data_IF_272004513662
#
_entry.id   IF_272004513662
#
_cell.length_a   1.000
_cell.length_b   1.000
_cell.length_c   1.000
_cell.angle_alpha   90.00
_cell.angle_beta   90.00
_cell.angle_gamma   90.00
#
_symmetry.space_group_name_H-M   'P 1'
#
loop_
_entity.id
_entity.type
_entity.pdbx_description
1 polymer ?
#
# COMPACT_ATOMS: atom_id res chain seq x y z
N UNK A 1 23.03 14.91 5.82
CA UNK A 1 24.25 15.10 5.05
C UNK A 1 24.77 16.66 4.44
N UNK A 2 25.62 17.01 4.92
CA UNK A 2 26.17 18.35 4.70
C UNK A 2 26.76 18.77 2.90
N UNK A 3 26.44 19.60 2.51
CA UNK A 3 27.38 20.22 1.02
C UNK A 3 28.68 19.84 1.61
N UNK A 4 29.41 20.40 2.73
CA UNK A 4 30.51 20.05 2.95
C UNK A 4 31.14 18.89 3.05
N UNK A 5 30.54 17.91 3.46
CA UNK A 5 30.51 16.61 3.61
C UNK A 5 31.01 15.71 2.39
N UNK A 6 30.51 16.20 0.71
CA UNK A 6 30.68 15.54 -0.32
C UNK A 6 32.01 16.15 -0.60
N UNK A 7 32.25 17.43 -0.20
CA UNK A 7 33.66 17.57 -0.81
C UNK A 7 34.99 17.31 0.08
N UNK A 8 34.27 17.21 1.06
CA UNK A 8 35.96 16.75 2.24
C UNK A 8 35.94 14.88 2.43
N UNK A 9 35.06 14.25 2.29
CA UNK A 9 35.08 12.49 2.40
C UNK A 9 35.19 12.09 0.91
N UNK A 10 36.29 11.04 0.96
CA UNK A 10 36.16 10.00 -0.16
C UNK A 10 35.73 8.76 0.27
N UNK A 11 34.22 8.82 -0.41
CA UNK A 11 33.42 7.62 -0.46
C UNK A 11 33.95 6.75 -1.27
N UNK A 12 35.25 6.62 -2.16
CA UNK A 12 34.92 5.66 -2.43
C UNK A 12 36.59 4.71 -1.55
N UNK A 13 37.28 5.22 -0.88
CA UNK A 13 37.72 4.79 0.36
C UNK A 13 37.85 4.59 1.35
N UNK A 14 36.80 4.85 2.09
CA UNK A 14 35.59 4.80 2.84
C UNK A 14 34.77 2.95 2.47
N UNK A 15 34.46 3.10 1.45
CA UNK A 15 34.18 1.30 1.04
C UNK A 15 35.39 0.75 0.37
N UNK A 16 36.59 1.34 0.65
CA UNK A 16 37.93 0.83 0.17
C UNK A 16 37.96 -0.34 -1.28
N UNK A 17 37.55 0.63 -2.30
CA UNK A 17 36.93 0.68 -3.44
C UNK A 17 37.83 1.48 -4.70
N UNK A 18 37.87 1.16 -5.78
CA UNK A 18 38.84 2.27 -6.99
C UNK A 18 37.43 3.05 -7.56
N UNK A 19 38.03 4.24 -7.66
CA UNK A 19 36.98 5.37 -8.60
C UNK A 19 36.13 4.48 -9.59
N UNK A 20 37.56 3.67 -10.57
CA UNK A 20 36.75 3.02 -11.59
C UNK A 20 35.82 1.71 -11.34
N UNK A 21 35.25 1.97 -9.99
CA UNK A 21 34.86 0.18 -9.58
C UNK A 21 33.14 0.48 -9.80
N UNK A 22 32.85 -0.62 -10.40
CA UNK A 22 31.81 -1.57 -11.33
C UNK A 22 30.25 -1.38 -9.89
N UNK A 23 29.17 -1.43 -10.22
CA UNK A 23 28.57 -1.03 -9.22
C UNK A 23 28.06 -1.92 -8.06
N UNK A 24 28.61 -3.42 -9.00
CA UNK A 24 28.31 -4.94 -8.34
C UNK A 24 29.52 -5.09 -7.55
N UNK A 25 30.75 -4.29 -7.65
CA UNK A 25 31.87 -4.08 -7.11
C UNK A 25 31.62 -3.16 -5.57
N UNK A 26 31.18 -1.84 -5.52
CA UNK A 26 30.34 -1.04 -4.61
C UNK A 26 29.75 -1.64 -3.63
N UNK A 27 28.81 -2.56 -4.47
CA UNK A 27 27.84 -3.06 -3.25
C UNK A 27 28.54 -4.63 -2.80
N UNK A 28 29.01 -5.32 -3.34
CA UNK A 28 29.72 -6.27 -2.87
C UNK A 28 30.32 -5.73 -1.52
N UNK A 29 31.55 -4.53 -1.92
CA UNK A 29 32.33 -4.08 -0.98
C UNK A 29 31.12 -3.62 0.32
N UNK A 30 30.12 -2.76 0.48
CA UNK A 30 29.17 -2.31 1.09
C UNK A 30 28.66 -3.44 1.87
N UNK A 31 28.38 -4.57 1.39
CA UNK A 31 27.34 -5.75 2.01
C UNK A 31 28.65 -6.53 2.93
N UNK A 32 30.18 -6.91 2.72
CA UNK A 32 31.02 -7.14 3.61
C UNK A 32 31.18 -6.12 4.83
N UNK A 33 31.78 -4.78 4.64
CA UNK A 33 31.77 -4.02 5.15
C UNK A 33 30.71 -3.50 6.38
N UNK A 34 29.64 -4.06 5.91
CA UNK A 34 28.49 -3.71 6.70
C UNK A 34 28.05 -4.90 7.21
N UNK A 35 28.26 -6.53 7.39
CA UNK A 35 28.37 -7.15 8.27
C UNK A 35 29.18 -7.25 8.91
N UNK A 36 30.14 -6.89 8.70
CA UNK A 36 31.38 -6.43 9.60
C UNK A 36 31.69 -5.70 10.87
N UNK A 37 30.91 -4.97 10.34
CA UNK A 37 30.95 -3.22 11.16
C UNK A 37 28.84 -3.69 11.85
N UNK A 38 28.18 -4.66 11.59
CA UNK A 38 26.83 -4.73 11.86
C UNK A 38 26.54 -4.37 13.26
N UNK A 39 25.67 -3.63 13.98
CA UNK A 39 25.71 -3.30 15.53
C UNK A 39 24.98 -4.44 16.39
N UNK A 40 24.14 -5.62 15.55
CA UNK A 40 23.94 -6.67 15.90
C UNK A 40 25.30 -7.81 16.46
N UNK A 41 26.02 -8.27 15.41
CA UNK A 41 27.41 -8.12 15.99
C UNK A 41 28.30 -7.93 16.45
N UNK A 42 28.16 -6.77 16.99
CA UNK A 42 29.43 -5.90 17.55
C UNK A 42 28.85 -4.66 18.61
N UNK A 43 27.97 -5.60 19.71
CA UNK A 43 26.94 -4.85 20.75
C UNK A 43 27.90 -4.01 21.44
N UNK A 44 27.66 -2.69 21.28
CA UNK A 44 28.70 -1.83 22.11
C UNK A 44 29.97 -1.21 22.03
N UNK A 45 30.11 -2.13 20.85
CA UNK A 45 31.46 -0.93 20.37
C UNK A 45 30.71 0.03 19.46
N UNK A 46 31.37 1.50 19.95
CA UNK A 46 31.40 2.78 19.14
C UNK A 46 32.06 2.70 17.75
N UNK A 47 32.76 2.72 17.99
CA UNK A 47 33.83 2.59 16.49
C UNK A 47 33.51 1.53 15.59
N UNK A 48 32.43 0.26 15.93
CA UNK A 48 32.04 -0.68 15.01
C UNK A 48 30.60 0.20 14.34
N UNK A 49 29.98 0.85 15.03
CA UNK A 49 29.01 2.11 14.81
C UNK A 49 28.85 3.14 13.87
N UNK A 50 30.07 4.22 14.22
CA UNK A 50 30.59 4.94 13.31
C UNK A 50 31.05 4.35 11.92
N UNK A 51 31.97 3.23 11.81
CA UNK A 51 32.33 2.55 10.89
C UNK A 51 30.83 2.19 10.25
N UNK A 52 29.94 1.80 10.67
CA UNK A 52 28.76 1.47 9.93
C UNK A 52 27.81 2.35 9.26
N UNK A 53 27.79 3.75 9.79
CA UNK A 53 27.43 4.55 9.41
C UNK A 53 28.53 5.21 8.18
N UNK A 54 29.18 5.30 8.26
CA UNK A 54 29.89 5.81 7.16
C UNK A 54 30.35 5.04 5.92
N UNK A 55 30.25 3.56 5.89
CA UNK A 55 29.86 3.19 5.30
C UNK A 55 28.35 3.34 4.30
N UNK A 56 27.07 2.99 5.26
CA UNK A 56 25.99 3.28 5.07
C UNK A 56 25.71 4.84 4.02
N UNK A 57 26.57 6.34 4.50
CA UNK A 57 26.35 7.45 3.84
C UNK A 57 27.08 6.95 2.47
N UNK A 58 28.63 5.97 2.32
CA UNK A 58 29.21 6.23 1.34
C UNK A 58 28.41 5.43 0.13
N UNK A 59 27.52 4.17 0.43
CA UNK A 59 26.57 3.24 -0.60
C UNK A 59 25.55 4.35 -0.81
N UNK A 60 24.88 5.35 0.21
CA UNK A 60 23.94 5.96 0.10
C UNK A 60 24.57 6.74 -1.08
N UNK A 61 25.11 7.33 -1.61
CA UNK A 61 26.07 8.19 -2.58
C UNK A 61 26.28 7.44 -4.13
N UNK A 62 27.14 6.21 -3.58
CA UNK A 62 27.62 5.16 -4.93
C UNK A 62 27.45 4.75 -5.12
N UNK A 63 25.99 4.12 -4.80
CA UNK A 63 25.30 2.61 -4.81
C UNK A 63 24.18 3.39 -5.97
N UNK A 64 24.16 4.92 -6.08
CA UNK A 64 22.97 5.11 -7.21
C UNK A 64 23.85 5.83 -8.23
N UNK A 65 23.38 5.52 -9.59
CA UNK A 65 24.37 6.26 -10.64
C UNK A 65 24.20 6.84 -11.06
N UNK A 66 23.02 7.73 -10.60
CA UNK A 66 23.10 9.57 -10.53
C UNK A 66 23.86 10.50 -9.39
N UNK A 67 23.38 9.94 -8.41
CA UNK A 67 24.28 10.87 -7.26
C UNK A 67 25.62 10.26 -7.46
N UNK A 68 26.22 8.80 -7.71
CA UNK A 68 27.44 9.19 -7.98
C UNK A 68 28.27 9.78 -9.41
N UNK A 69 27.55 10.29 -10.82
CA UNK A 69 27.64 11.08 -11.11
C UNK A 69 27.98 12.67 -10.74
N UNK A 70 27.04 12.98 -9.98
CA UNK A 70 27.05 14.42 -9.09
C UNK A 70 27.96 14.03 -8.67
N UNK A 71 28.35 13.43 -7.54
CA UNK A 71 29.57 13.58 -6.97
C UNK A 71 30.73 12.95 -7.40
N UNK A 72 30.89 12.53 -8.28
CA UNK A 72 32.24 12.97 -9.08
C UNK A 72 32.47 13.86 -10.27
N UNK A 73 31.43 14.44 -10.68
CA UNK A 73 31.28 15.66 -10.58
C UNK A 73 31.53 16.97 -10.34
N UNK A 74 30.92 17.07 -8.69
CA UNK A 74 31.41 17.69 -8.27
C UNK A 74 33.21 17.42 -7.45
N UNK A 75 33.25 16.40 -7.06
CA UNK A 75 34.91 15.85 -6.63
C UNK A 75 36.19 16.70 -7.70
N UNK A 76 35.47 16.67 -8.91
CA UNK A 76 36.11 16.61 -10.25
C UNK A 76 36.08 18.48 -10.43
N UNK A 77 35.41 19.10 -9.67
CA UNK A 77 35.47 20.81 -9.98
C UNK A 77 36.47 21.46 -8.93
N UNK A 78 36.05 20.53 -7.88
CA UNK A 78 37.08 21.07 -6.22
C UNK A 78 38.30 20.28 -5.64
N UNK A 79 38.31 18.73 -6.51
CA UNK A 79 39.45 18.34 -6.19
C UNK A 79 40.83 19.31 -7.71
N UNK A 80 40.47 19.97 -8.56
CA UNK A 80 41.46 20.15 -9.56
C UNK A 80 42.04 21.63 -9.22
N UNK A 81 41.67 21.98 -8.04
CA UNK A 81 42.43 23.50 -7.49
C UNK A 81 42.51 24.37 -8.46
N UNK A 82 41.16 24.49 -9.49
CA UNK A 82 40.92 25.78 -10.53
C UNK A 82 39.97 26.71 -9.54
N UNK A 83 39.20 26.46 -8.36
CA UNK A 83 38.84 27.22 -7.66
C UNK A 83 40.13 28.54 -6.39
N UNK A 84 40.87 27.76 -6.72
CA UNK A 84 42.26 28.35 -6.01
C UNK A 84 42.96 29.19 -7.06
N UNK A 85 42.72 29.10 -8.15
CA UNK A 85 43.68 29.38 -8.96
C UNK A 85 42.86 30.99 -9.90
N UNK A 86 41.54 31.04 -9.64
CA UNK A 86 40.60 32.44 -9.68
C UNK A 86 40.63 33.03 -8.72
N UNK A 87 40.81 32.66 -7.61
CA UNK A 87 41.67 34.01 -6.77
C UNK A 87 42.58 34.49 -6.67
N UNK A 88 43.45 34.66 -7.71
CA UNK A 88 44.90 35.11 -7.60
C UNK A 88 44.91 35.57 -8.95
N UNK A 89 44.24 36.15 -10.12
CA UNK A 89 44.36 36.14 -11.08
C UNK A 89 43.15 37.12 -11.96
N UNK A 90 43.50 38.29 -11.24
CA UNK A 90 42.25 39.82 -12.02
C UNK A 90 42.45 40.94 -10.99
N UNK A 91 43.21 41.03 -9.79
CA UNK A 91 43.25 42.30 -9.28
C UNK A 91 43.21 43.54 -9.63
N UNK A 92 42.42 44.35 -10.23
CA UNK A 92 42.66 45.76 -10.48
C UNK A 92 42.67 46.46 -8.87
N UNK A 93 43.36 47.59 -8.38
CA UNK A 93 43.87 47.87 -7.12
C UNK A 93 41.82 48.57 -6.36
N UNK A 94 41.77 47.71 -5.02
CA UNK A 94 40.73 48.51 -4.55
C UNK A 94 39.70 47.22 -3.71
N UNK A 95 39.80 45.97 -4.03
CA UNK A 95 38.80 44.83 -4.09
C UNK A 95 39.21 44.48 -2.41
N UNK A 96 38.54 44.38 -1.22
CA UNK A 96 38.32 43.76 0.30
C UNK A 96 38.24 42.20 -0.55
N UNK A 97 38.67 41.27 0.46
CA UNK A 97 38.24 39.80 0.50
C UNK A 97 36.68 39.55 0.68
N UNK A 98 36.15 39.17 -0.79
CA UNK A 98 34.89 39.13 -0.09
C UNK A 98 34.62 37.47 0.52
N UNK A 99 34.30 37.45 1.83
CA UNK A 99 33.87 36.04 2.75
C UNK A 99 32.49 35.57 2.09
N UNK A 100 32.74 34.58 1.70
CA UNK A 100 31.34 33.22 2.05
C UNK A 100 30.76 33.39 2.81
N UNK A 101 31.03 33.72 4.10
CA UNK A 101 30.39 33.77 5.33
C UNK A 101 29.25 34.81 5.73
N UNK A 102 29.17 35.47 5.07
CA UNK A 102 28.32 36.96 4.41
C UNK A 102 26.83 36.49 3.53
N UNK A 103 27.51 35.52 3.08
CA UNK A 103 26.43 35.05 1.65
C UNK A 103 25.00 34.11 2.68
N UNK A 104 25.81 33.70 3.50
CA UNK A 104 24.46 32.43 4.41
C UNK A 104 24.25 32.91 5.68
N UNK A 105 25.09 33.85 6.06
CA UNK A 105 24.76 33.93 7.28
C UNK A 105 23.29 34.59 8.03
N UNK A 106 22.34 34.86 7.07
CA UNK A 106 21.07 35.64 7.27
C UNK A 106 19.92 35.03 7.91
N UNK A 107 20.35 33.53 8.80
CA UNK A 107 19.37 32.81 9.05
C UNK A 107 19.86 32.37 10.83
N UNK A 108 19.95 33.11 11.62
CA UNK A 108 20.28 32.94 12.69
C UNK A 108 19.76 34.23 13.44
N UNK A 109 18.34 33.34 13.81
CA UNK A 109 17.56 34.55 14.58
C UNK A 109 15.99 33.84 15.03
N UNK A 110 16.04 32.97 16.28
CA UNK A 110 14.63 33.11 16.72
C UNK A 110 14.40 31.28 16.38
N UNK A 111 14.22 30.64 17.84
CA UNK A 111 14.67 29.22 18.01
C UNK A 111 12.94 28.81 17.81
N UNK A 112 13.18 27.15 18.07
CA UNK A 112 11.85 26.52 18.64
C UNK A 112 12.28 24.73 18.44
N UNK A 113 12.81 24.04 19.77
CA UNK A 113 12.97 23.04 19.54
C UNK A 113 11.56 22.08 19.28
N UNK A 114 10.51 21.52 18.22
CA UNK A 114 9.73 20.69 18.08
C UNK A 114 9.66 20.40 16.70
N UNK A 115 9.95 19.01 16.57
CA UNK A 115 9.54 18.13 15.03
C UNK A 115 10.55 17.58 14.82
N UNK A 116 11.10 16.45 15.12
CA UNK A 116 12.11 15.54 14.54
C UNK A 116 11.69 14.79 13.54
N UNK A 117 11.59 14.55 12.65
CA UNK A 117 11.05 13.41 11.97
C UNK A 117 10.02 14.12 10.27
N UNK A 118 10.75 14.68 9.47
CA UNK A 118 10.17 15.22 7.96
C UNK A 118 11.34 14.67 7.32
N UNK A 119 11.24 14.22 6.36
CA UNK A 119 12.55 13.75 5.61
C UNK A 119 12.80 14.64 4.42
N UNK A 120 14.48 14.63 4.34
CA UNK A 120 15.17 15.41 3.30
C UNK A 120 14.75 15.27 1.67
N UNK A 121 13.43 14.69 1.31
CA UNK A 121 12.72 14.33 0.17
C UNK A 121 11.92 15.75 -0.35
N UNK A 122 11.45 16.20 0.83
CA UNK A 122 10.36 17.65 0.58
C UNK A 122 11.01 18.48 0.23
N UNK A 123 12.97 18.98 1.09
CA UNK A 123 13.25 19.70 0.87
C UNK A 123 14.07 19.91 -0.46
N UNK A 124 14.07 19.11 -1.39
CA UNK A 124 15.34 18.90 -2.18
C UNK A 124 14.61 19.06 -3.21
N UNK A 125 13.16 18.50 -3.38
CA UNK A 125 12.09 19.30 -4.24
C UNK A 125 11.89 20.59 -4.72
N UNK A 126 11.91 21.29 -3.56
CA UNK A 126 11.68 22.86 -4.06
C UNK A 126 12.88 23.79 -4.51
N UNK A 127 14.24 23.11 -4.54
CA UNK A 127 15.32 23.63 -4.66
C UNK A 127 16.16 23.55 -6.27
N UNK A 128 16.00 22.18 -6.17
CA UNK A 128 16.10 22.11 -8.00
C UNK A 128 14.91 22.37 -8.98
N UNK A 129 13.71 22.19 -8.64
CA UNK A 129 12.96 22.73 -9.62
C UNK A 129 13.54 24.58 -9.54
N UNK A 130 14.33 25.22 -10.50
CA UNK A 130 14.37 26.47 -10.44
C UNK A 130 13.56 27.64 -10.61
N UNK A 131 13.30 28.12 -9.99
CA UNK A 131 12.28 29.54 -9.86
C UNK A 131 11.05 29.47 -9.59
N UNK A 132 10.07 30.83 -8.66
CA UNK A 132 9.37 31.54 -8.31
C UNK A 132 8.53 30.75 -8.26
N UNK A 133 7.96 30.49 -6.94
CA UNK A 133 6.68 30.04 -6.46
C UNK A 133 5.34 30.28 -6.48
N UNK A 134 4.94 31.46 -6.18
CA UNK A 134 3.42 32.13 -6.25
C UNK A 134 3.41 32.21 -7.59
N UNK A 135 2.00 30.80 -7.68
CA UNK A 135 1.59 30.89 -8.87
C UNK A 135 1.71 30.26 -9.81
N UNK A 136 2.49 29.48 -9.98
CA UNK A 136 3.08 28.76 -11.44
C UNK A 136 1.62 28.65 -12.35
N UNK A 137 1.99 28.76 -13.80
CA UNK A 137 0.97 28.93 -15.05
C UNK A 137 0.12 27.55 -15.02
N UNK A 138 -1.41 28.08 -14.70
CA UNK A 138 -1.99 26.89 -14.85
C UNK A 138 -2.10 26.30 -16.41
N UNK A 139 -1.55 25.10 -16.21
CA UNK A 139 -1.13 24.15 -17.45
C UNK A 139 -2.49 24.13 -17.61
N UNK A 140 -2.73 24.17 -19.12
CA UNK A 140 -3.93 23.51 -20.10
C UNK A 140 -4.44 22.21 -19.77
N UNK A 141 -6.17 22.19 -18.74
CA UNK A 141 -6.57 21.45 -18.56
C UNK A 141 -6.22 19.85 -19.61
N UNK A 142 -5.73 19.40 -19.85
CA UNK A 142 -5.65 18.43 -20.66
C UNK A 142 -6.27 17.32 -20.67
N UNK A 143 -6.41 16.28 -21.49
CA UNK A 143 -7.24 14.61 -21.24
C UNK A 143 -7.09 14.32 -19.68
N UNK A 144 -8.13 14.85 -18.71
CA UNK A 144 -8.18 14.30 -17.03
C UNK A 144 -8.42 12.89 -17.24
N UNK A 145 -7.74 12.25 -15.98
CA UNK A 145 -8.28 10.81 -15.94
C UNK A 145 -9.42 10.88 -15.16
N UNK A 146 -10.47 9.70 -15.60
CA UNK A 146 -11.93 9.91 -15.12
C UNK A 146 -11.54 10.25 -13.34
N UNK A 147 -12.42 9.71 -12.84
CA UNK A 147 -12.25 9.67 -11.09
C UNK A 147 -12.51 8.00 -10.99
N UNK A 148 -11.57 7.53 -10.10
CA UNK A 148 -11.66 6.33 -9.59
C UNK A 148 -13.14 6.31 -9.31
N UNK A 149 -13.62 5.44 -8.83
CA UNK A 149 -15.24 4.69 -8.38
C UNK A 149 -14.92 3.44 -7.29
N UNK A 150 -15.47 3.44 -6.40
CA UNK A 150 -15.74 2.14 -5.39
C UNK A 150 -16.84 2.26 -5.18
N UNK A 151 -17.02 0.45 -4.78
CA UNK A 151 -18.15 -0.26 -4.62
C UNK A 151 -18.77 -1.59 -3.53
N UNK A 152 -19.07 -1.93 -2.95
CA UNK A 152 -19.28 -2.84 -2.22
C UNK A 152 -19.85 -4.12 -2.90
N UNK A 153 -19.43 -5.29 -2.55
CA UNK A 153 -20.13 -6.41 -3.41
C UNK A 153 -20.11 -7.17 -1.75
N UNK A 154 -21.51 -8.19 -1.63
CA UNK A 154 -21.28 -8.88 -0.94
C UNK A 154 -21.15 -10.20 -1.28
N UNK A 155 -20.35 -11.19 -0.72
CA UNK A 155 -19.84 -12.58 -1.20
C UNK A 155 -20.01 -13.54 -0.23
N UNK A 156 -21.25 -14.59 -0.44
CA UNK A 156 -20.83 -15.89 0.52
C UNK A 156 -19.77 -16.59 0.95
N UNK A 157 -19.79 -17.21 1.85
CA UNK A 157 -18.59 -17.57 2.56
C UNK A 157 -17.88 -18.75 1.55
N UNK A 158 -18.89 -19.41 1.03
CA UNK A 158 -18.59 -20.47 -0.13
C UNK A 158 -18.10 -20.07 -1.57
N UNK A 159 -18.65 -19.38 -1.54
CA UNK A 159 -18.31 -18.34 -2.94
C UNK A 159 -16.59 -17.39 -2.81
N UNK A 160 -16.95 -16.77 -1.52
CA UNK A 160 -15.52 -16.31 -1.37
C UNK A 160 -14.80 -17.15 -1.44
N UNK A 161 -14.90 -18.26 -0.80
CA UNK A 161 -13.62 -19.33 -0.60
C UNK A 161 -13.19 -20.28 -2.33
N UNK A 162 -14.71 -20.89 -2.42
CA UNK A 162 -14.22 -21.52 -4.36
C UNK A 162 -13.96 -20.03 -5.27
N UNK A 163 -14.35 -19.14 -5.19
CA UNK A 163 -13.69 -18.11 -6.21
C UNK A 163 -15.42 -18.46 -7.06
N UNK A 164 -15.52 -17.42 -7.54
CA UNK A 164 -17.21 -16.48 -7.78
C UNK A 164 -16.51 -16.07 -9.66
N UNK A 165 -17.43 -16.02 -10.57
CA UNK A 165 -17.66 -14.91 -11.36
C UNK A 165 -18.70 -14.49 -11.11
N UNK A 166 -19.17 -13.17 -10.82
CA UNK A 166 -20.46 -12.52 -10.75
C UNK A 166 -20.57 -11.30 -12.00
N UNK A 167 -21.41 -11.16 -12.19
CA UNK A 167 -21.93 -10.02 -13.06
C UNK A 167 -22.19 -8.30 -11.95
N UNK A 168 -21.12 -7.34 -11.67
CA UNK A 168 -21.71 -6.68 -11.57
C UNK A 168 -22.35 -5.35 -12.33
N UNK A 169 -23.67 -5.05 -12.12
CA UNK A 169 -23.92 -3.82 -12.60
C UNK A 169 -24.03 -2.53 -11.90
N UNK A 170 -23.04 -1.69 -12.43
CA UNK A 170 -22.45 -0.22 -12.44
C UNK A 170 -23.25 0.70 -12.87
N UNK A 171 -23.65 1.65 -12.26
CA UNK A 171 -24.55 3.21 -13.29
C UNK A 171 -23.38 3.63 -13.15
N UNK A 172 -22.34 4.20 -14.06
CA UNK A 172 -21.49 5.06 -14.03
C UNK A 172 -21.67 6.13 -15.33
N UNK A 173 -20.93 7.40 -15.18
CA UNK A 173 -20.84 7.85 -16.24
C UNK A 173 -20.15 7.07 -17.51
N UNK A 174 -20.57 7.31 -18.71
CA UNK A 174 -19.77 6.48 -19.82
C UNK A 174 -19.24 7.39 -20.50
N UNK A 175 -18.16 7.01 -21.99
CA UNK A 175 -17.99 7.70 -22.93
C UNK A 175 -19.38 7.69 -23.80
N UNK A 176 -20.20 8.98 -24.45
CA UNK A 176 -20.79 9.34 -25.01
C UNK A 176 -20.91 8.19 -26.70
N UNK A 177 -21.30 7.70 -27.00
CA UNK A 177 -20.66 7.01 -28.34
C UNK A 177 -21.41 7.72 -29.76
N UNK A 178 -22.49 8.21 -29.41
CA UNK A 178 -22.40 9.49 -30.34
C UNK A 178 -21.57 10.40 -31.20
N UNK A 179 -20.53 10.88 -29.67
CA UNK A 179 -19.40 11.33 -29.98
C UNK A 179 -18.23 11.30 -29.56
N UNK A 180 -17.89 9.82 -29.14
CA UNK A 180 -16.93 9.40 -28.71
C UNK A 180 -16.25 9.99 -27.66
N UNK A 181 -16.69 11.27 -26.71
CA UNK A 181 -16.13 11.66 -25.50
C UNK A 181 -15.56 13.23 -26.11
N UNK A 182 -15.76 14.06 -27.74
CA UNK A 182 -15.29 14.89 -27.97
C UNK A 182 -16.87 16.21 -27.87
N UNK A 183 -17.84 15.80 -27.34
CA UNK A 183 -19.36 16.66 -26.92
C UNK A 183 -19.42 17.16 -28.02
N UNK A 184 -19.13 17.52 -29.38
CA UNK A 184 -19.42 17.62 -30.70
C UNK A 184 -20.43 16.89 -31.49
N UNK A 185 -21.09 17.50 -32.30
CA UNK A 185 -22.18 16.60 -32.79
C UNK A 185 -21.26 15.98 -33.76
N UNK A 186 -21.92 14.44 -33.94
CA UNK A 186 -21.14 13.60 -34.84
C UNK A 186 -21.24 14.60 -36.47
N UNK A 187 -19.92 14.55 -36.93
CA UNK A 187 -19.50 15.14 -38.34
C UNK A 187 -19.15 16.15 -37.65
N UNK A 188 -18.92 17.51 -36.57
CA UNK A 188 -18.36 18.95 -36.47
C UNK A 188 -17.04 18.80 -35.45
N UNK A 189 -16.46 19.19 -35.51
CA UNK A 189 -15.23 19.00 -34.44
C UNK A 189 -14.32 20.23 -33.26
N UNK A 190 -14.60 19.56 -32.13
CA UNK A 190 -14.16 21.21 -31.17
C UNK A 190 -12.95 22.20 -32.06
N UNK A 191 -13.50 23.61 -32.03
CA UNK A 191 -12.95 24.53 -32.94
C UNK A 191 -11.46 25.22 -31.56
N UNK A 192 -10.48 25.33 -32.23
CA UNK A 192 -9.63 25.93 -31.15
C UNK A 192 -10.23 27.57 -30.55
N UNK A 193 -10.30 27.43 -29.12
CA UNK A 193 -10.98 29.03 -28.52
C UNK A 193 -9.86 30.19 -29.34
N UNK A 194 -10.32 30.78 -29.75
CA UNK A 194 -10.06 32.33 -30.42
C UNK A 194 -9.49 33.07 -29.51
N UNK A 195 -10.10 33.11 -28.20
CA UNK A 195 -9.56 34.20 -27.16
C UNK A 195 -8.62 33.86 -26.47
N UNK A 196 -8.68 32.51 -26.24
CA UNK A 196 -7.09 31.82 -25.54
C UNK A 196 -6.22 31.00 -26.39
N UNK A 197 -5.96 30.93 -27.46
CA UNK A 197 -5.37 30.65 -28.53
C UNK A 197 -5.06 28.96 -28.16
N UNK A 198 -5.84 28.36 -27.67
CA UNK A 198 -5.97 26.67 -27.50
C UNK A 198 -5.57 26.63 -25.92
N UNK A 199 -5.04 27.28 -25.32
CA UNK A 199 -4.30 27.80 -23.69
C UNK A 199 -4.98 27.43 -22.02
N UNK A 200 -6.47 27.64 -22.94
CA UNK A 200 -7.32 27.69 -21.94
C UNK A 200 -7.35 28.43 -20.77
N UNK A 201 -6.35 29.04 -20.55
CA UNK A 201 -6.62 30.48 -19.82
C UNK A 201 -6.06 31.86 -20.29
N UNK A 202 -6.56 32.83 -19.58
CA UNK A 202 -6.19 34.31 -20.35
C UNK A 202 -5.26 34.97 -19.11
N UNK A 203 -3.98 35.33 -19.34
CA UNK A 203 -3.18 36.22 -18.40
C UNK A 203 -3.62 37.70 -18.23
N UNK A 204 -4.48 38.02 -16.67
CA UNK A 204 -4.74 39.31 -16.76
C UNK A 204 -4.00 40.01 -16.20
N UNK A 205 -3.08 41.23 -16.70
CA UNK A 205 -1.73 42.21 -15.60
C UNK A 205 -2.76 42.78 -15.06
N UNK A 206 -2.48 42.98 -13.73
CA UNK A 206 -2.64 44.29 -12.88
C UNK A 206 -1.46 44.31 -12.35
N UNK A 207 -0.68 45.68 -12.70
CA UNK A 207 0.67 46.18 -12.20
C UNK A 207 1.98 45.15 -12.77
N UNK A 208 2.65 44.86 -11.64
CA UNK A 208 3.70 43.95 -11.64
C UNK A 208 3.73 42.85 -11.28
N UNK A 209 2.12 42.15 -10.76
CA UNK A 209 1.93 40.81 -11.06
C UNK A 209 0.76 40.21 -12.26
N UNK A 210 0.68 38.92 -12.78
CA UNK A 210 0.15 38.49 -13.59
C UNK A 210 -0.80 37.24 -13.21
N UNK A 211 -1.92 37.54 -13.20
CA UNK A 211 -2.97 36.50 -12.56
C UNK A 211 -3.23 35.87 -13.85
N UNK A 212 -2.89 34.42 -13.79
CA UNK A 212 -3.59 33.37 -15.07
C UNK A 212 -5.57 33.17 -14.31
N UNK A 213 -6.25 33.64 -15.08
CA UNK A 213 -7.81 33.04 -14.83
C UNK A 213 -8.08 32.57 -16.29
N UNK A 214 -9.34 31.55 -15.58
CA UNK A 214 -10.04 30.46 -16.80
C UNK A 214 -10.35 31.12 -17.71
N UNK A 215 -10.24 31.00 -19.08
CA UNK A 215 -10.76 31.79 -20.54
C UNK A 215 -12.26 31.38 -20.05
N UNK A 216 -13.03 32.92 -20.18
CA UNK A 216 -14.35 32.74 -19.95
C UNK A 216 -15.18 32.21 -20.88
N UNK A 217 -14.55 32.09 -22.39
CA UNK A 217 -14.99 31.36 -23.86
C UNK A 217 -15.16 29.95 -23.96
N UNK A 218 -13.51 29.58 -23.61
CA UNK A 218 -13.92 28.16 -23.12
C UNK A 218 -13.82 27.31 -21.93
N UNK A 219 -14.07 28.46 -20.91
CA UNK A 219 -14.60 27.69 -19.50
C UNK A 219 -12.73 26.83 -19.05
N UNK A 220 -12.12 27.12 -19.73
CA UNK A 220 -10.46 26.59 -19.38
C UNK A 220 -10.19 25.65 -20.08
N UNK A 221 -11.14 25.12 -21.08
CA UNK A 221 -10.78 23.95 -22.08
C UNK A 221 -9.97 24.21 -23.28
N UNK A 222 -9.74 25.42 -23.63
CA UNK A 222 -8.85 25.50 -24.98
C UNK A 222 -9.60 25.37 -26.05
N UNK A 223 -10.66 24.35 -26.13
CA UNK A 223 -11.77 24.45 -26.99
C UNK A 223 -12.94 24.80 -27.33
N UNK A 224 -14.12 25.27 -28.48
CA UNK A 224 -15.01 25.46 -28.21
C UNK A 224 -15.77 24.46 -29.29
N UNK A 225 -16.89 23.69 -28.43
CA UNK A 225 -18.22 22.95 -29.24
C UNK A 225 -18.79 24.27 -29.79
N UNK A 226 -18.42 24.29 -31.38
CA UNK A 226 -20.17 25.21 -31.47
C UNK A 226 -21.23 24.29 -31.45
N UNK A 227 -21.35 23.05 -32.13
CA UNK A 227 -22.64 22.35 -32.56
C UNK A 227 -22.23 21.12 -31.54
N UNK A 228 -22.72 20.80 -30.20
CA UNK A 228 -23.24 20.29 -29.26
C UNK A 228 -23.57 19.19 -29.50
N UNK A 229 -23.10 17.95 -29.32
CA UNK A 229 -23.47 16.65 -29.08
C UNK A 229 -24.95 16.40 -28.73
N UNK A 230 -26.12 15.98 -29.32
CA UNK A 230 -27.42 15.56 -28.72
C UNK A 230 -27.56 15.32 -27.78
N UNK A 231 -26.54 13.99 -27.42
CA UNK A 231 -27.01 12.73 -26.62
C UNK A 231 -26.47 13.23 -24.94
N UNK A 232 -24.64 13.88 -25.39
CA UNK A 232 -24.52 14.58 -24.15
C UNK A 232 -24.39 15.72 -23.74
N UNK A 233 -24.91 16.73 -24.53
CA UNK A 233 -25.53 18.08 -24.84
C UNK A 233 -24.07 18.85 -24.49
N UNK A 234 -22.98 18.18 -25.23
CA UNK A 234 -21.43 18.94 -24.97
C UNK A 234 -20.69 18.70 -23.99
N UNK A 235 -20.95 17.75 -22.90
CA UNK A 235 -20.11 17.06 -22.08
C UNK A 235 -19.35 15.57 -22.44
N UNK A 236 -19.48 15.42 -23.38
CA UNK A 236 -18.70 14.08 -23.80
C UNK A 236 -18.79 12.80 -22.88
N UNK A 237 -19.90 12.95 -21.88
CA UNK A 237 -20.05 11.70 -21.14
C UNK A 237 -21.82 11.59 -21.26
N UNK A 238 -22.17 9.74 -21.10
CA UNK A 238 -23.61 10.11 -20.41
C UNK A 238 -23.23 8.76 -19.39
N UNK A 239 -24.86 8.86 -18.45
CA UNK A 239 -25.18 7.82 -17.79
C UNK A 239 -25.40 6.57 -18.17
N UNK A 240 -24.18 5.60 -18.00
CA UNK A 240 -25.05 4.25 -18.63
C UNK A 240 -24.48 3.14 -17.52
N UNK A 241 -25.90 2.36 -17.71
CA UNK A 241 -25.91 1.21 -16.82
C UNK A 241 -24.87 -0.12 -17.50
N UNK A 242 -23.78 -0.74 -17.36
CA UNK A 242 -22.41 -1.64 -17.74
C UNK A 242 -22.92 -3.01 -16.68
N UNK A 243 -22.45 -3.68 -17.52
CA UNK A 243 -23.00 -5.43 -16.52
C UNK A 243 -20.76 -5.07 -16.79
N UNK A 244 -20.13 -5.53 -15.75
CA UNK A 244 -19.15 -6.32 -15.55
C UNK A 244 -18.76 -7.64 -14.86
N UNK A 245 -18.73 -8.67 -15.76
CA UNK A 245 -18.03 -10.07 -15.39
C UNK A 245 -16.73 -9.53 -14.40
N UNK A 246 -16.74 -9.69 -12.92
CA UNK A 246 -15.87 -9.42 -12.39
C UNK A 246 -15.66 -10.63 -11.54
N UNK A 247 -14.33 -11.68 -11.93
CA UNK A 247 -13.73 -12.97 -11.17
C UNK A 247 -13.14 -12.37 -9.79
N UNK A 248 -13.59 -12.96 -8.95
CA UNK A 248 -13.11 -13.07 -7.72
C UNK A 248 -12.44 -14.32 -7.10
N UNK A 249 -10.98 -14.66 -7.14
CA UNK A 249 -10.11 -15.65 -7.06
C UNK A 249 -10.96 -16.10 -5.50
N UNK A 250 -10.69 -17.25 -5.83
CA UNK A 250 -10.43 -18.33 -4.74
C UNK A 250 -9.80 -17.45 -3.34
N UNK A 251 -10.20 -18.01 -2.18
CA UNK A 251 -9.89 -17.38 -0.65
C UNK A 251 -9.62 -16.17 -0.96
N UNK A 252 -10.80 -15.05 -1.46
CA UNK A 252 -10.78 -14.06 -1.07
C UNK A 252 -11.38 -12.99 0.70
N UNK A 253 -10.41 -12.97 1.42
CA UNK A 253 -10.96 -12.12 2.47
C UNK A 253 -12.07 -11.36 3.08
N UNK A 254 -12.77 -11.46 4.01
CA UNK A 254 -13.79 -10.58 4.03
C UNK A 254 -12.86 -8.82 4.28
N UNK A 255 -13.37 -8.00 3.76
CA UNK A 255 -12.59 -6.25 3.48
C UNK A 255 -11.87 -6.23 2.69
N UNK A 256 -11.59 -7.23 1.71
CA UNK A 256 -10.47 -7.43 0.59
C UNK A 256 -10.80 -6.26 -0.47
N UNK A 257 -9.89 -5.38 -0.80
CA UNK A 257 -9.80 -4.58 -1.79
C UNK A 257 -9.29 -4.91 -3.28
N UNK A 258 -10.28 -5.12 -4.16
CA UNK A 258 -9.82 -5.28 -5.57
C UNK A 258 -9.68 -4.47 -6.93
N UNK A 259 -8.56 -4.00 -7.24
CA UNK A 259 -8.81 -2.67 -8.38
C UNK A 259 -9.06 -3.62 -9.58
N UNK A 260 -9.67 -3.25 -10.61
CA UNK A 260 -10.34 -2.87 -11.65
C UNK A 260 -10.02 -1.83 -12.47
N UNK A 261 -8.70 -2.21 -13.55
CA UNK A 261 -7.92 -0.73 -14.16
C UNK A 261 -9.10 -0.56 -14.97
N UNK A 262 -9.31 0.73 -15.23
CA UNK A 262 -9.79 1.47 -16.29
C UNK A 262 -11.63 1.39 -16.28
N UNK A 263 -12.20 1.01 -14.97
CA UNK A 263 -13.19 0.51 -15.15
C UNK A 263 -14.24 1.58 -14.04
N UNK A 264 -13.30 2.71 -13.60
CA UNK A 264 -14.32 3.73 -13.10
C UNK A 264 -14.64 4.78 -13.78
N UNK A 265 -14.80 6.12 -13.63
CA UNK A 265 -15.51 7.08 -14.40
C UNK A 265 -14.52 7.05 -15.67
N UNK A 266 -15.30 7.27 -16.60
CA UNK A 266 -14.20 8.42 -17.90
C UNK A 266 -13.85 9.22 -17.69
N UNK A 267 -12.84 8.94 -18.33
CA UNK A 267 -11.83 10.85 -18.48
C UNK A 267 -12.73 11.80 -19.46
N UNK A 268 -12.45 13.30 -18.97
CA UNK A 268 -12.53 13.89 -19.94
C UNK A 268 -12.14 13.83 -21.11
N UNK A 269 -12.66 14.58 -22.14
CA UNK A 269 -12.18 15.04 -23.22
C UNK A 269 -11.66 14.17 -23.58
N UNK A 270 -11.28 12.38 -23.60
CA UNK A 270 -10.68 11.84 -24.57
C UNK A 270 -9.38 11.25 -23.24
N UNK A 271 -9.46 12.16 -21.94
CA UNK A 271 -8.58 11.34 -20.89
C UNK A 271 -9.18 9.50 -20.69
N UNK A 272 -8.04 8.94 -20.14
CA UNK A 272 -8.21 7.60 -19.50
C UNK A 272 -9.21 7.33 -18.89
N UNK A 273 -9.77 6.30 -18.44
CA UNK A 273 -10.88 6.27 -17.22
C UNK A 273 -10.30 5.96 -16.15
N UNK A 274 -11.09 6.41 -14.83
CA UNK A 274 -10.40 5.94 -13.87
C UNK A 274 -10.58 4.94 -13.65
N UNK A 275 -10.25 4.04 -12.46
CA UNK A 275 -9.96 2.89 -11.66
C UNK A 275 -11.37 2.57 -10.66
N UNK A 276 -12.13 1.03 -11.14
CA UNK A 276 -13.00 0.83 -9.61
C UNK A 276 -12.39 -0.20 -8.79
N UNK A 277 -12.62 0.24 -7.58
CA UNK A 277 -12.29 -0.54 -6.78
C UNK A 277 -13.62 -1.68 -5.92
N UNK A 278 -13.52 -2.63 -5.96
CA UNK A 278 -14.47 -3.07 -5.53
C UNK A 278 -13.96 -3.54 -3.90
N UNK A 279 -14.86 -3.41 -3.27
CA UNK A 279 -14.59 -3.70 -1.36
C UNK A 279 -15.24 -5.18 -1.63
N UNK A 280 -14.81 -6.13 -0.75
CA UNK A 280 -15.47 -7.34 -1.01
C UNK A 280 -16.20 -7.64 0.57
N UNK A 281 -17.16 -7.97 1.09
CA UNK A 281 -17.85 -8.29 1.61
C UNK A 281 -18.34 -9.45 2.24
N UNK A 282 -17.62 -10.16 3.20
CA UNK A 282 -17.92 -11.56 3.42
C UNK A 282 -19.24 -11.73 4.22
N UNK A 283 -20.28 -12.44 3.68
CA UNK A 283 -21.48 -12.87 4.89
C UNK A 283 -20.74 -14.52 5.46
N UNK A 284 -20.77 -14.13 7.19
CA UNK A 284 -20.60 -15.14 7.27
C UNK A 284 -21.06 -16.16 7.45
N UNK A 285 -20.91 -17.55 7.65
CA UNK A 285 -21.81 -18.84 7.39
C UNK A 285 -22.21 -19.55 8.53
N UNK A 286 -23.17 -20.53 8.79
CA UNK A 286 -23.62 -20.75 9.92
C UNK A 286 -23.08 -22.13 10.50
N UNK A 287 -22.21 -22.84 9.75
CA UNK A 287 -21.47 -23.92 10.17
C UNK A 287 -19.46 -23.45 9.92
N UNK A 288 -19.46 -22.83 9.22
CA UNK A 288 -18.08 -22.58 8.96
C UNK A 288 -17.33 -21.04 9.53
N UNK A 289 -16.56 -21.40 9.67
CA UNK A 289 -15.52 -19.88 10.47
C UNK A 289 -14.40 -20.07 9.91
N UNK A 290 -13.94 -18.99 9.56
CA UNK A 290 -12.49 -18.65 9.09
C UNK A 290 -11.59 -18.14 9.81
N UNK A 291 -10.46 -18.62 10.52
CA UNK A 291 -9.06 -17.76 10.77
C UNK A 291 -7.91 -18.05 9.90
N UNK A 292 -7.80 -16.74 9.51
CA UNK A 292 -6.25 -16.91 8.21
C UNK A 292 -6.65 -17.77 7.11
N UNK A 293 -5.98 -19.02 6.75
CA UNK A 293 -6.49 -19.73 5.61
C UNK A 293 -6.70 -21.10 6.00
N UNK A 294 -7.07 -20.94 7.81
CA UNK A 294 -7.71 -22.10 8.58
C UNK A 294 -9.20 -22.23 8.23
N UNK A 295 -9.97 -23.53 8.01
CA UNK A 295 -11.36 -23.14 8.70
C UNK A 295 -11.83 -23.72 9.86
N UNK A 296 -12.19 -23.17 10.43
CA UNK A 296 -13.16 -23.71 11.64
C UNK A 296 -14.21 -24.00 11.65
N UNK A 297 -14.72 -25.06 12.44
CA UNK A 297 -15.55 -25.99 12.45
C UNK A 297 -16.09 -26.70 13.84
N UNK A 298 -17.48 -25.90 14.39
CA UNK A 298 -17.45 -27.02 15.98
C UNK A 298 -18.20 -28.11 15.85
N UNK A 299 -18.21 -29.47 16.38
CA UNK A 299 -19.42 -30.13 16.22
C UNK A 299 -19.21 -31.03 17.44
N UNK A 300 -20.08 -31.03 17.23
CA UNK A 300 -21.64 -31.72 18.64
C UNK A 300 -20.59 -33.21 18.66
N UNK A 301 -20.26 -33.73 19.61
CA UNK A 301 -20.31 -35.42 20.01
C UNK A 301 -20.97 -35.53 21.61
N UNK A 302 -21.33 -36.76 21.47
CA UNK A 302 -21.52 -37.19 22.54
C UNK A 302 -20.86 -38.13 23.58
N UNK A 303 -21.24 -37.67 25.16
CA UNK A 303 -20.35 -37.82 26.36
C UNK A 303 -19.81 -39.45 25.77
N UNK A 304 -20.14 -40.74 25.56
CA UNK A 304 -20.09 -41.58 25.50
C UNK A 304 -18.82 -41.89 24.12
N UNK A 305 -19.18 -41.31 23.11
CA UNK A 305 -17.96 -41.15 22.13
C UNK A 305 -16.68 -40.38 22.10
N UNK A 306 -16.83 -39.24 23.13
CA UNK A 306 -15.45 -38.60 23.25
C UNK A 306 -14.60 -39.56 24.77
N UNK A 307 -15.44 -40.60 25.29
CA UNK A 307 -14.81 -41.65 25.91
C UNK A 307 -14.32 -42.33 25.56
N UNK A 308 -15.11 -43.29 24.77
CA UNK A 308 -14.76 -44.49 24.12
C UNK A 308 -13.64 -44.59 22.52
N UNK A 309 -14.07 -42.99 21.83
CA UNK A 309 -13.56 -42.64 20.50
C UNK A 309 -14.59 -43.13 19.64
N UNK A 310 -14.62 -42.60 18.67
CA UNK A 310 -15.27 -42.67 17.27
C UNK A 310 -14.93 -42.30 16.26
N UNK A 311 -15.90 -42.99 14.92
CA UNK A 311 -15.30 -42.37 13.55
C UNK A 311 -16.08 -41.37 13.38
N UNK A 312 -15.77 -39.79 13.45
CA UNK A 312 -16.65 -39.10 13.44
C UNK A 312 -16.57 -38.28 11.40
N UNK A 313 -17.30 -38.38 10.74
CA UNK A 313 -17.84 -37.61 9.58
C UNK A 313 -18.14 -36.60 10.15
N UNK A 314 -17.18 -36.02 9.10
CA UNK A 314 -17.28 -34.15 9.64
C UNK A 314 -17.36 -33.48 8.09
N UNK A 315 -18.43 -32.80 7.72
CA UNK A 315 -18.40 -31.98 6.12
C UNK A 315 -17.67 -30.96 6.03
N UNK A 316 -17.06 -31.15 4.33
CA UNK A 316 -16.11 -30.27 4.25
C UNK A 316 -16.39 -29.24 3.20
N UNK A 317 -15.75 -28.48 2.93
CA UNK A 317 -16.69 -27.85 1.29
C UNK A 317 -16.85 -28.46 0.51
N UNK A 318 -15.95 -29.18 -0.27
CA UNK A 318 -15.84 -30.44 -1.15
C UNK A 318 -16.56 -31.45 -1.15
N UNK A 319 -17.25 -31.82 0.08
CA UNK A 319 -17.54 -33.49 0.31
C UNK A 319 -17.38 -33.46 1.56
N UNK A 320 -17.24 -34.80 2.50
CA UNK A 320 -16.77 -35.21 3.93
C UNK A 320 -15.72 -36.05 4.26
N UNK A 321 -15.28 -35.95 5.22
CA UNK A 321 -13.88 -36.55 5.88
C UNK A 321 -14.09 -37.22 7.12
N UNK A 322 -13.99 -38.50 7.51
CA UNK A 322 -14.22 -38.77 8.44
C UNK A 322 -12.53 -38.75 9.02
N UNK A 323 -13.19 -38.30 10.47
CA UNK A 323 -11.53 -38.01 11.45
C UNK A 323 -11.81 -38.79 12.90
N UNK A 324 -10.81 -39.45 12.99
CA UNK A 324 -10.93 -41.19 14.25
C UNK A 324 -11.04 -39.62 15.42
N UNK A 325 -11.95 -40.19 16.30
CA UNK A 325 -11.72 -39.12 17.84
C UNK A 325 -11.07 -40.32 18.93
N UNK A 326 -9.87 -39.84 19.22
CA UNK A 326 -9.24 -41.29 20.45
C UNK A 326 -10.26 -40.86 21.49
N UNK A 327 -10.11 -42.20 22.34
CA UNK A 327 -10.36 -42.19 23.47
C UNK A 327 -10.32 -41.35 24.38
N UNK A 328 -10.76 -41.05 25.86
CA UNK A 328 -10.68 -39.90 26.76
C UNK A 328 -10.67 -38.61 26.08
N UNK A 329 -10.85 -38.18 24.88
CA UNK A 329 -11.04 -36.62 24.27
C UNK A 329 -11.33 -35.62 25.21
N UNK A 330 -11.14 -34.56 25.56
CA UNK A 330 -11.91 -33.52 25.81
C UNK A 330 -12.78 -32.66 25.63
N UNK A 331 -13.45 -31.97 25.98
CA UNK A 331 -14.78 -30.76 25.12
C UNK A 331 -13.59 -29.60 24.98
N UNK A 332 -13.51 -29.05 23.70
CA UNK A 332 -12.54 -27.81 23.15
C UNK A 332 -11.33 -28.72 22.78
N UNK A 333 -11.10 -29.96 22.24
CA UNK A 333 -10.40 -30.50 21.47
C UNK A 333 -10.40 -30.31 19.91
N UNK A 334 -9.50 -29.25 19.74
CA UNK A 334 -9.36 -29.26 18.69
C UNK A 334 -8.66 -30.36 17.35
N UNK A 335 -8.99 -31.22 16.73
CA UNK A 335 -8.54 -31.86 15.57
C UNK A 335 -8.50 -31.20 14.21
N UNK A 336 -7.31 -31.60 13.60
CA UNK A 336 -6.98 -31.63 12.04
C UNK A 336 -7.21 -32.12 11.11
N UNK A 337 -8.26 -31.71 10.15
CA UNK A 337 -8.13 -32.38 8.90
C UNK A 337 -7.01 -31.35 7.84
N UNK A 338 -5.85 -32.06 7.66
CA UNK A 338 -4.76 -31.48 6.72
C UNK A 338 -5.35 -31.39 5.44
N UNK A 339 -5.38 -29.73 4.56
CA UNK A 339 -5.78 -29.31 3.24
C UNK A 339 -6.88 -29.53 3.13
N UNK A 340 -7.96 -29.61 3.93
CA UNK A 340 -9.37 -28.90 3.72
C UNK A 340 -10.03 -27.74 4.23
N UNK A 341 -9.05 -26.84 4.37
CA UNK A 341 -9.15 -25.12 4.73
C UNK A 341 -9.29 -24.77 3.53
N UNK A 342 -8.79 -23.11 3.06
CA UNK A 342 -9.09 -22.33 1.67
C UNK A 342 -7.91 -22.65 1.18
N UNK A 343 -7.70 -22.52 -0.27
CA UNK A 343 -6.80 -22.30 -1.19
C UNK A 343 -6.31 -21.46 -1.40
N UNK A 344 -4.95 -20.97 -1.19
CA UNK A 344 -4.30 -20.05 -1.41
C UNK A 344 -4.45 -19.90 -3.32
N UNK A 345 -4.13 -18.61 -3.29
CA UNK A 345 -3.19 -17.99 -4.54
C UNK A 345 -2.14 -19.31 -5.75
N UNK A 346 -1.13 -19.29 -4.40
CA UNK A 346 -0.38 -20.17 -4.54
C UNK A 346 -0.22 -21.51 -4.51
N UNK A 347 -1.73 -22.06 -4.49
CA UNK A 347 -2.30 -23.43 -5.08
C UNK A 347 -1.97 -24.15 -3.58
N UNK A 348 -1.34 -23.90 -2.33
CA UNK A 348 -1.53 -24.18 -1.01
C UNK A 348 -2.35 -24.19 -0.64
N UNK A 349 -3.26 -25.43 0.16
CA UNK A 349 -4.58 -25.46 0.93
C UNK A 349 -4.11 -25.39 2.51
N UNK A 350 -5.26 -24.57 3.14
CA UNK A 350 -5.14 -24.54 4.82
C UNK A 350 -5.82 -25.85 5.11
N UNK A 351 -5.97 -25.75 6.83
CA UNK A 351 -6.34 -26.99 7.41
C UNK A 351 -7.79 -27.02 7.69
N UNK A 352 -8.57 -27.75 8.00
CA UNK A 352 -9.81 -27.43 8.72
C UNK A 352 -9.70 -28.20 10.26
N UNK A 353 -9.70 -26.83 10.82
CA UNK A 353 -9.61 -27.27 12.04
C UNK A 353 -11.26 -27.66 12.88
N UNK A 354 -11.41 -28.92 13.43
CA UNK A 354 -12.46 -29.47 14.27
C UNK A 354 -12.59 -29.06 15.57
N UNK A 355 -13.14 -28.45 16.43
CA UNK A 355 -13.41 -28.24 17.84
C UNK A 355 -14.65 -28.89 17.77
N UNK A 356 -14.43 -29.79 19.11
CA UNK A 356 -15.10 -30.91 19.53
C UNK A 356 -16.05 -30.39 20.52
N UNK A 357 -17.35 -30.23 20.42
CA UNK A 357 -18.25 -30.15 21.86
C UNK A 357 -19.13 -31.18 22.95
N UNK A 358 -18.54 -31.25 24.05
CA UNK A 358 -19.48 -31.93 24.05
C UNK A 358 -21.22 -32.27 24.68
N UNK A 359 -21.80 -32.46 24.06
CA UNK A 359 -23.28 -31.55 24.51
C UNK A 359 -24.00 -32.65 25.51
N UNK A 360 -24.66 -32.42 26.27
CA UNK A 360 -25.51 -33.14 27.27
C UNK A 360 -27.14 -32.81 26.83
N UNK A 361 -27.67 -33.88 26.32
CA UNK A 361 -29.52 -34.02 26.44
C UNK A 361 -29.56 -33.23 27.21
N UNK A 362 -30.92 -32.41 27.28
CA UNK A 362 -31.95 -32.70 27.82
C UNK A 362 -32.56 -33.61 28.62
N UNK A 363 -32.96 -34.36 28.35
CA UNK A 363 -33.40 -35.11 29.01
C UNK A 363 -33.21 -36.96 28.73
N UNK A 364 -33.04 -37.56 29.40
CA UNK A 364 -32.43 -39.01 29.28
C UNK A 364 -33.44 -39.75 29.89
N UNK A 365 -33.60 -40.87 29.29
CA UNK A 365 -35.02 -42.19 29.55
C UNK A 365 -33.97 -42.83 30.86
N UNK A 366 -35.21 -43.26 32.00
CA UNK A 366 -34.80 -44.05 33.17
C UNK A 366 -33.79 -44.77 33.19
N UNK A 367 -33.43 -45.82 32.38
CA UNK A 367 -32.74 -46.86 32.11
C UNK A 367 -31.47 -46.48 31.50
N UNK A 368 -31.10 -45.11 31.32
CA UNK A 368 -29.95 -44.23 30.54
C UNK A 368 -29.83 -43.16 31.99
N UNK A 369 -30.42 -42.73 32.75
CA UNK A 369 -30.21 -42.33 34.08
C UNK A 369 -29.43 -43.26 35.03
N UNK A 370 -30.32 -44.75 35.34
CA UNK A 370 -29.99 -45.45 36.09
C UNK A 370 -27.78 -45.88 35.57
N UNK A 371 -28.21 -46.30 34.57
CA UNK A 371 -26.82 -46.15 33.60
C UNK A 371 -25.69 -45.19 34.34
N UNK A 372 -26.19 -43.68 33.96
CA UNK A 372 -25.39 -42.32 34.59
C UNK A 372 -24.74 -42.36 36.01
N UNK A 373 -26.14 -43.43 36.88
CA UNK A 373 -25.39 -43.39 38.56
C UNK A 373 -24.97 -44.59 38.81
N UNK A 374 -24.67 -45.52 37.92
CA UNK A 374 -23.64 -46.08 38.42
C UNK A 374 -22.33 -46.05 37.73
N UNK A 375 -22.25 -45.34 36.98
CA UNK A 375 -20.83 -44.54 35.98
C UNK A 375 -20.34 -43.67 37.07
N UNK A 376 -21.53 -42.75 37.54
CA UNK A 376 -21.05 -41.75 38.62
C UNK A 376 -20.66 -42.38 40.36
N UNK A 377 -20.91 -43.39 40.43
CA UNK A 377 -20.23 -44.04 41.69
C UNK A 377 -18.62 -44.21 41.60
N UNK A 378 -18.89 -45.00 40.35
CA UNK A 378 -17.23 -45.15 40.11
C UNK A 378 -16.15 -44.14 39.50
N UNK A 379 -16.74 -42.83 39.83
CA UNK A 379 -15.74 -41.85 38.74
C UNK A 379 -16.09 -40.65 40.02
N UNK A 380 -14.78 -39.96 40.20
CA UNK A 380 -14.56 -39.58 41.12
C UNK A 380 -15.59 -37.96 40.79
N UNK A 381 -15.90 -37.48 41.22
CA UNK A 381 -16.52 -35.70 40.84
C UNK A 381 -15.29 -34.81 40.46
N UNK A 382 -15.43 -33.63 39.40
CA UNK A 382 -14.28 -32.72 38.59
C UNK A 382 -13.99 -32.16 40.16
N UNK A 383 -12.76 -31.99 40.02
CA UNK A 383 -12.03 -31.33 41.15
C UNK A 383 -12.16 -29.85 41.33
N UNK A 384 -12.85 -29.21 42.23
CA UNK A 384 -13.75 -27.40 41.47
C UNK A 384 -12.61 -26.92 43.11
N UNK A 385 -12.25 -27.49 43.56
CA UNK A 385 -11.02 -26.77 45.28
C UNK A 385 -10.45 -25.37 44.01
N UNK A 386 -9.59 -25.37 43.17
CA UNK A 386 -9.02 -24.44 42.57
C UNK A 386 -9.70 -23.57 42.40
N UNK A 387 -11.13 -23.19 41.72
CA UNK A 387 -11.95 -22.10 41.91
C UNK A 387 -12.14 -20.98 43.14
N UNK A 388 -11.94 -21.90 44.64
CA UNK A 388 -12.47 -21.25 45.35
C UNK A 388 -10.80 -20.90 46.64
N UNK A 389 -9.60 -21.09 45.37
CA UNK A 389 -8.37 -20.84 46.15
C UNK A 389 -8.11 -19.52 44.95
N UNK A 390 -8.86 -19.22 43.46
CA UNK A 390 -8.85 -17.99 43.01
C UNK A 390 -9.30 -17.07 43.45
N UNK A 391 -10.90 -17.28 44.27
CA UNK A 391 -11.81 -16.70 44.57
C UNK A 391 -10.86 -15.51 45.84
N UNK A 392 -10.10 -16.70 46.66
CA UNK A 392 -9.39 -16.23 47.70
C UNK A 392 -8.44 -14.65 47.43
N UNK A 393 -7.89 -14.75 46.14
CA UNK A 393 -7.01 -13.65 45.69
C UNK A 393 -7.50 -13.01 45.34
N UNK A 394 -8.59 -11.92 45.47
CA UNK A 394 -9.65 -11.22 45.20
C UNK A 394 -10.14 -10.02 46.26
N UNK A 395 -10.26 -10.83 47.71
CA UNK A 395 -10.71 -10.77 48.49
C UNK A 395 -9.03 -9.91 49.69
#
# INVERSE_FOLDING_TARGET
MSTKDWIEKDYYATLGVQKSASSDEIKKSYRKLARESHPDHNPGDTGAEERFKAVSEAYAVLGDEAKRREYDEMRSLFGSGQFRRNARGAGGPGGQPFDVSDLFGGAAGGGDRRFGGAGFQDLFSSIFSGGGGAGGPARPRGPAKGRDIETEVALDFGDAVRGVTLPLTLRAPGICDTCAGSGAKPGTSPVTCQVCHGAGVTNRNQGSFSFSEPCRNCQGVGTVVEEKCPECHGTGGVTKTRTLNVRFPAGVADGQRIRLNGRGEPGERGGPAGDLYVHVKVRPDELFGRTGDDLTLTVPITFPEAVLGTDLRVPTLDGTVTLRVPPGTPSGRVLRARGKGVVRRDGKAGDLLVTLDVVVPAGVSDEARAALEAFAEQTPPAAREHLDARVRRFS
#
